data_IF_295417052718
#
_entry.id   IF_295417052718
#
_cell.length_a   1.000
_cell.length_b   1.000
_cell.length_c   1.000
_cell.angle_alpha   90.00
_cell.angle_beta   90.00
_cell.angle_gamma   90.00
#
_symmetry.space_group_name_H-M   'P 1'
#
loop_
_entity.id
_entity.type
_entity.pdbx_description
1 polymer ?
#
# COMPACT_ATOMS: atom_id res chain seq x y z
N UNK A 1 14.14 8.98 21.85
CA UNK A 1 13.48 9.59 20.83
C UNK A 1 13.85 8.77 19.33
N UNK A 2 15.39 8.68 19.30
CA UNK A 2 15.31 8.19 17.95
C UNK A 2 15.01 6.99 17.68
N UNK A 3 15.11 6.08 18.81
CA UNK A 3 14.78 4.66 18.26
C UNK A 3 13.43 4.42 17.82
N UNK A 4 12.19 5.62 18.53
CA UNK A 4 10.94 5.41 17.90
C UNK A 4 11.07 6.39 16.53
N UNK A 5 11.68 7.22 16.04
CA UNK A 5 11.68 7.55 14.78
C UNK A 5 12.20 6.39 14.35
N UNK A 6 13.48 5.67 14.36
CA UNK A 6 13.71 4.69 13.27
C UNK A 6 12.98 3.57 13.17
N UNK A 7 12.00 3.09 13.74
CA UNK A 7 10.97 2.30 13.96
C UNK A 7 10.16 3.03 12.99
N UNK A 8 9.56 4.02 13.40
CA UNK A 8 8.69 4.76 12.57
C UNK A 8 8.80 4.90 10.79
N UNK A 9 10.74 5.28 10.38
CA UNK A 9 10.84 5.08 9.13
C UNK A 9 10.99 3.55 8.66
N UNK A 10 11.51 2.81 9.34
CA UNK A 10 11.92 1.18 9.23
C UNK A 10 9.87 0.83 8.45
N UNK A 11 9.08 0.79 9.48
CA UNK A 11 7.77 0.30 9.15
C UNK A 11 6.85 1.29 7.97
N UNK A 12 7.15 2.56 8.07
CA UNK A 12 6.73 3.24 6.61
C UNK A 12 7.37 2.35 5.25
N UNK A 13 8.85 2.17 5.22
CA UNK A 13 9.58 1.58 4.08
C UNK A 13 9.17 0.32 3.47
N UNK A 14 8.87 -1.03 4.82
CA UNK A 14 8.34 -2.01 4.86
C UNK A 14 6.91 -1.73 3.76
N UNK A 15 5.87 -1.30 4.40
CA UNK A 15 4.81 -0.91 3.88
C UNK A 15 4.63 -0.07 2.72
N UNK A 16 6.08 0.53 2.14
CA UNK A 16 5.73 1.09 0.89
C UNK A 16 6.21 0.35 0.11
N UNK A 17 7.49 -0.81 0.19
CA UNK A 17 7.95 -1.86 -0.44
C UNK A 17 6.32 -2.53 -0.79
N UNK A 18 5.68 -3.09 0.16
CA UNK A 18 4.42 -4.10 0.28
C UNK A 18 3.46 -3.96 -0.57
N UNK A 19 3.24 -2.45 -0.52
CA UNK A 19 2.13 -2.01 -1.22
C UNK A 19 2.53 -1.62 -2.45
N UNK A 20 3.46 -1.07 -3.03
CA UNK A 20 4.35 -1.11 -4.21
C UNK A 20 3.95 -2.61 -5.02
N UNK A 21 4.37 -3.55 -4.20
CA UNK A 21 4.16 -4.64 -5.01
C UNK A 21 2.72 -4.97 -5.25
N UNK A 22 2.08 -4.95 -4.25
CA UNK A 22 0.42 -5.22 -4.40
C UNK A 22 -0.22 -4.47 -5.42
N UNK A 23 0.27 -3.04 -5.63
CA UNK A 23 -0.38 -2.21 -6.11
C UNK A 23 -0.30 -2.02 -7.54
N UNK A 24 1.33 -2.52 -7.87
CA UNK A 24 1.83 -2.31 -9.47
C UNK A 24 1.40 -4.06 -10.09
N UNK A 25 1.33 -4.69 -9.49
CA UNK A 25 1.01 -6.26 -9.89
C UNK A 25 -0.55 -6.69 -10.02
N UNK A 26 -1.36 -6.61 -9.20
CA UNK A 26 -2.79 -7.27 -8.83
C UNK A 26 -3.40 -7.02 -8.80
N UNK A 27 -3.84 -5.31 -9.20
CA UNK A 27 -4.89 -4.40 -9.30
C UNK A 27 -5.10 -3.29 -10.04
N UNK A 28 -4.37 -3.47 -11.05
CA UNK A 28 -4.36 -2.55 -11.94
C UNK A 28 -5.70 -2.01 -12.89
N UNK A 29 -6.12 -2.49 -12.71
CA UNK A 29 -8.01 -2.49 -13.55
C UNK A 29 -9.06 -1.63 -12.87
N UNK A 30 -8.88 -1.63 -11.30
CA UNK A 30 -9.76 -1.58 -10.44
C UNK A 30 -9.97 -0.17 -10.04
N UNK A 31 -10.94 0.41 -9.65
CA UNK A 31 -11.15 1.95 -9.05
C UNK A 31 -10.08 2.33 -7.93
N UNK A 32 -9.76 3.50 -7.92
CA UNK A 32 -9.06 4.27 -6.99
C UNK A 32 -9.15 3.44 -5.36
N UNK A 33 -10.38 3.44 -5.27
CA UNK A 33 -11.13 3.14 -3.62
C UNK A 33 -10.60 1.81 -3.71
N UNK A 34 -11.47 0.86 -4.36
CA UNK A 34 -11.10 -0.83 -4.46
C UNK A 34 -10.00 -0.84 -4.48
N UNK A 35 -9.06 -0.22 -5.02
CA UNK A 35 -7.39 -0.84 -5.47
C UNK A 35 -6.58 -0.44 -4.69
N UNK A 36 -6.97 1.17 -3.59
CA UNK A 36 -6.35 1.27 -2.60
C UNK A 36 -6.52 0.04 -1.38
N UNK A 37 -7.99 -0.06 -1.23
CA UNK A 37 -8.40 -1.00 -0.16
C UNK A 37 -7.76 -2.24 -0.37
N UNK A 38 -7.46 -3.00 -1.34
CA UNK A 38 -7.17 -4.09 -1.65
C UNK A 38 -5.55 -4.24 -1.79
N UNK A 39 -4.31 -3.26 -2.34
CA UNK A 39 -3.22 -2.72 -2.07
C UNK A 39 -2.98 -3.09 -0.29
N UNK A 40 -4.02 -2.31 0.25
CA UNK A 40 -3.77 -1.68 1.23
C UNK A 40 -3.61 -3.26 2.47
N UNK A 41 -4.78 -4.21 2.47
CA UNK A 41 -4.86 -5.72 2.68
C UNK A 41 -3.87 -6.35 2.67
N UNK A 42 -2.86 -6.41 1.20
CA UNK A 42 -2.14 -7.34 1.05
C UNK A 42 -0.79 -6.99 1.19
N UNK A 43 -0.87 -5.64 1.37
CA UNK A 43 0.39 -5.09 2.21
C UNK A 43 0.18 -5.54 3.79
N UNK A 44 -0.30 -5.29 4.71
CA UNK A 44 -0.68 -5.80 5.80
C UNK A 44 -0.75 -6.93 6.00
N UNK A 45 -1.42 -7.88 5.25
CA UNK A 45 -0.66 -9.70 5.21
C UNK A 45 0.75 -9.86 4.96
N UNK A 46 1.39 -8.93 3.85
CA UNK A 46 3.17 -9.20 3.56
C UNK A 46 3.62 -9.17 4.50
N UNK A 47 3.08 -8.17 5.54
CA UNK A 47 3.59 -7.43 6.20
C UNK A 47 3.72 -8.31 7.62
N UNK A 48 2.53 -8.65 8.20
CA UNK A 48 2.23 -10.01 9.21
C UNK A 48 3.10 -11.27 8.70
N UNK A 49 2.97 -11.42 7.71
CA UNK A 49 3.75 -12.67 7.23
C UNK A 49 4.95 -12.53 7.38
N UNK A 50 6.15 -11.55 7.31
CA UNK A 50 7.45 -10.82 6.95
C UNK A 50 7.52 -10.77 8.57
N UNK A 51 7.21 -9.91 9.31
CA UNK A 51 6.73 -9.91 10.83
C UNK A 51 6.78 -11.24 11.54
N UNK A 52 5.77 -12.05 11.29
CA UNK A 52 5.87 -13.31 11.75
C UNK A 52 6.90 -13.88 11.40
N UNK A 53 7.84 -13.94 10.57
CA UNK A 53 8.76 -14.88 9.87
C UNK A 53 10.38 -14.35 10.21
N UNK A 54 10.16 -13.04 10.68
CA UNK A 54 11.57 -12.49 10.94
C UNK A 54 11.80 -12.60 12.54
N UNK A 55 11.23 -13.11 13.78
CA UNK A 55 11.76 -13.81 15.26
C UNK A 55 13.11 -14.59 14.48
N UNK A 56 13.93 -14.22 14.36
CA UNK A 56 15.11 -15.06 14.31
C UNK A 56 15.97 -15.59 15.95
N UNK A 57 15.23 -15.25 17.04
CA UNK A 57 16.02 -15.48 18.01
C UNK A 57 15.11 -15.71 19.25
N UNK A 58 14.32 -17.12 18.90
CA UNK A 58 13.38 -17.96 19.60
C UNK A 58 12.47 -17.11 20.28
N UNK A 59 11.84 -16.11 20.14
CA UNK A 59 10.72 -15.25 20.55
C UNK A 59 9.26 -15.45 20.11
N UNK A 60 7.88 -16.41 20.23
CA UNK A 60 7.05 -16.76 19.89
C UNK A 60 6.48 -15.75 18.82
N UNK A 61 5.53 -16.48 17.57
CA UNK A 61 4.97 -15.27 16.39
C UNK A 61 4.34 -14.66 16.97
N UNK A 62 4.62 -12.90 17.01
CA UNK A 62 3.86 -11.50 17.49
C UNK A 62 2.80 -11.51 16.49
N UNK A 63 1.45 -12.22 16.96
CA UNK A 63 0.17 -11.66 16.21
C UNK A 63 0.01 -10.62 15.98
N UNK A 64 1.01 -9.85 17.11
CA UNK A 64 0.10 -8.28 17.04
C UNK A 64 1.84 -7.18 15.74
N UNK A 65 2.29 -7.69 15.59
CA UNK A 65 3.35 -7.06 15.22
C UNK A 65 3.27 -5.79 14.08
N UNK A 66 2.01 -6.43 13.81
CA UNK A 66 0.99 -5.81 12.48
C UNK A 66 0.50 -4.48 13.12
N UNK A 67 0.28 -4.31 14.15
CA UNK A 67 -0.20 -3.08 14.61
C UNK A 67 0.33 -1.50 14.76
N UNK A 68 1.81 -2.20 15.22
CA UNK A 68 2.62 -0.97 14.83
C UNK A 68 3.15 -0.78 13.18
N UNK A 69 2.44 -1.00 12.15
CA UNK A 69 2.43 -0.29 11.16
C UNK A 69 1.57 0.16 10.70
N UNK A 70 -0.03 0.21 10.90
CA UNK A 70 -1.07 0.66 11.28
C UNK A 70 -0.84 2.25 10.20
N UNK A 71 -0.26 3.25 11.34
CA UNK A 71 -0.19 4.83 11.39
C UNK A 71 0.00 5.03 10.22
N UNK A 72 1.80 4.34 9.94
CA UNK A 72 2.42 4.44 8.41
C UNK A 72 1.61 3.93 7.32
N UNK A 73 0.96 2.76 7.47
CA UNK A 73 0.12 2.16 6.43
C UNK A 73 -1.24 2.98 5.91
N UNK A 74 -1.75 3.58 7.06
CA UNK A 74 -2.87 4.85 6.60
C UNK A 74 -2.07 5.71 5.79
N UNK A 75 -0.76 6.39 6.09
CA UNK A 75 -0.30 7.75 5.51
C UNK A 75 0.19 7.21 4.22
N UNK A 76 0.19 6.13 3.80
CA UNK A 76 1.19 5.64 2.60
C UNK A 76 -0.26 4.70 1.89
N UNK A 77 -1.53 4.50 1.97
CA UNK A 77 -2.89 4.13 1.66
C UNK A 77 -3.19 5.36 1.45
N UNK A 78 -3.48 6.88 1.83
CA UNK A 78 -3.93 7.96 1.46
C UNK A 78 -2.77 8.63 0.02
N UNK A 79 -1.43 8.50 -0.01
CA UNK A 79 -0.66 8.74 -0.68
C UNK A 79 -1.10 8.10 -1.87
N UNK A 80 -1.09 6.56 -1.69
CA UNK A 80 -1.39 5.65 -3.38
C UNK A 80 -2.50 6.06 -3.65
N UNK A 81 -3.75 6.73 -2.57
CA UNK A 81 -5.35 7.12 -3.14
C UNK A 81 -5.27 8.21 -4.33
N UNK A 82 -4.58 9.17 -3.51
CA UNK A 82 -4.35 10.46 -4.30
C UNK A 82 -3.85 10.08 -5.33
N UNK A 83 -2.53 8.99 -5.71
CA UNK A 83 -2.13 8.56 -7.46
C UNK A 83 -2.98 8.12 -8.07
N UNK A 84 -3.70 7.14 -7.09
CA UNK A 84 -4.58 6.49 -8.16
C UNK A 84 -5.53 7.01 -8.43
N UNK A 85 -6.43 8.06 -7.65
CA UNK A 85 -6.91 8.78 -8.61
C UNK A 85 -7.18 9.62 -9.50
N UNK A 86 -5.29 10.15 -9.05
CA UNK A 86 -4.98 10.73 -10.32
C UNK A 86 -4.34 10.46 -11.95
N UNK A 87 -4.52 9.38 -12.04
CA UNK A 87 -4.35 8.52 -12.94
C UNK A 87 -5.78 7.76 -13.29
N UNK A 88 -6.51 7.57 -12.36
CA UNK A 88 -7.74 7.11 -12.64
C UNK A 88 -8.90 8.58 -13.61
N UNK A 89 -8.55 9.77 -13.03
CA UNK A 89 -8.69 10.51 -14.17
C UNK A 89 -8.54 10.76 -15.10
N UNK A 90 -7.11 11.12 -15.17
CA UNK A 90 -6.38 11.18 -16.65
C UNK A 90 -6.79 10.26 -17.62
N UNK A 91 -7.19 8.76 -17.37
CA UNK A 91 -7.27 7.61 -18.14
C UNK A 91 -8.84 7.79 -18.68
N UNK A 92 -10.03 8.34 -18.08
CA UNK A 92 -11.19 8.33 -18.04
C UNK A 92 -10.61 9.93 -19.56
N UNK A 93 -10.53 10.80 -19.00
CA UNK A 93 -10.65 12.34 -19.92
C UNK A 93 -9.62 11.88 -21.10
N UNK A 94 -8.98 10.72 -21.18
CA UNK A 94 -8.07 10.51 -22.60
C UNK A 94 -9.36 9.59 -23.26
N UNK A 95 -9.25 8.98 -22.89
CA UNK A 95 -10.84 8.24 -23.30
C UNK A 95 -12.09 8.98 -24.04
N UNK A 96 -12.62 10.04 -23.36
CA UNK A 96 -13.65 10.78 -23.39
C UNK A 96 -13.03 11.96 -24.84
N UNK A 97 -11.74 12.36 -25.11
CA UNK A 97 -11.00 13.13 -26.31
C UNK A 97 -10.98 12.35 -27.26
N UNK A 98 -10.83 10.73 -26.94
CA UNK A 98 -10.53 9.62 -28.28
C UNK A 98 -11.96 9.21 -28.91
N UNK A 99 -13.01 9.59 -27.86
CA UNK A 99 -14.15 9.30 -28.50
C UNK A 99 -14.80 10.78 -29.11
N UNK A 100 -14.39 11.88 -28.63
CA UNK A 100 -14.45 12.81 -29.75
C UNK A 100 -13.55 13.48 -30.95
N UNK A 101 -12.94 12.58 -31.07
CA UNK A 101 -11.90 12.57 -32.24
C UNK A 101 -12.78 11.86 -33.41
N UNK A 102 -13.37 11.03 -32.71
CA UNK A 102 -13.92 9.87 -34.12
C UNK A 102 -15.05 10.48 -34.43
N UNK A 103 -15.67 11.34 -33.71
CA UNK A 103 -16.91 11.76 -34.45
C UNK A 103 -16.53 12.95 -35.18
#
# INVERSE_FOLDING_TARGET
>A
MAYYLGTLIGTAFAFMIASLIAGLLLFKEEPPISRTWKTGLAALTLIALVAGLGNRDGEGFQWFAWLTYIPAGIIIMLAWYLRYKALWNGRNYSKETAIADEI
#
